data_IF_441005809387
#
_entry.id   IF_441005809387
#
_cell.length_a   1.000
_cell.length_b   1.000
_cell.length_c   1.000
_cell.angle_alpha   90.00
_cell.angle_beta   90.00
_cell.angle_gamma   90.00
#
_symmetry.space_group_name_H-M   'P 1'
#
loop_
_entity.id
_entity.type
_entity.pdbx_description
1 polymer ?
#
# COMPACT_ATOMS: atom_id res chain seq x y z
N UNK A 1 74.33 10.69 -35.73
CA UNK A 1 73.40 10.57 -35.44
C UNK A 1 72.87 9.31 -34.77
N UNK A 2 71.76 9.06 -34.52
CA UNK A 2 71.82 7.64 -33.64
C UNK A 2 72.38 7.85 -31.94
N UNK A 3 72.42 8.26 -31.08
CA UNK A 3 72.31 8.25 -30.31
C UNK A 3 71.55 8.86 -28.95
N UNK A 4 70.30 9.39 -29.44
CA UNK A 4 69.39 10.29 -28.97
C UNK A 4 67.65 9.39 -28.45
N UNK A 5 67.90 8.69 -29.02
CA UNK A 5 66.59 7.86 -29.37
C UNK A 5 66.28 6.97 -27.95
N UNK A 6 67.19 6.29 -27.60
CA UNK A 6 67.11 5.11 -26.83
C UNK A 6 67.14 5.40 -25.13
N UNK A 7 66.77 6.34 -24.64
CA UNK A 7 67.17 7.07 -23.81
C UNK A 7 66.06 7.94 -23.19
N UNK A 8 64.40 7.74 -24.32
CA UNK A 8 63.29 7.81 -23.66
C UNK A 8 62.66 6.76 -23.43
N UNK A 9 62.95 5.67 -23.66
CA UNK A 9 61.94 3.95 -23.40
C UNK A 9 62.60 3.61 -21.93
N UNK A 10 63.31 4.14 -21.12
CA UNK A 10 64.20 3.46 -20.08
C UNK A 10 63.50 3.83 -18.84
N UNK A 11 62.89 5.31 -19.16
CA UNK A 11 62.33 5.81 -17.66
C UNK A 11 60.67 5.84 -17.59
N UNK A 12 60.34 4.72 -18.22
CA UNK A 12 58.87 5.07 -18.14
C UNK A 12 58.52 3.30 -17.59
N UNK A 13 59.73 2.90 -16.76
CA UNK A 13 59.33 0.91 -16.14
C UNK A 13 60.13 1.03 -15.01
N UNK A 14 59.56 1.77 -14.11
CA UNK A 14 60.08 1.12 -12.47
C UNK A 14 59.35 2.38 -11.89
N UNK A 15 58.05 2.21 -11.69
CA UNK A 15 56.73 2.47 -10.29
C UNK A 15 55.55 1.58 -10.86
N UNK A 16 55.94 0.02 -10.06
CA UNK A 16 55.06 -1.07 -9.78
C UNK A 16 55.22 -0.84 -8.11
N UNK A 17 54.23 -0.37 -7.20
CA UNK A 17 54.03 -0.82 -6.29
C UNK A 17 53.64 -2.02 -5.96
N UNK A 18 54.36 -2.77 -5.03
CA UNK A 18 53.66 -3.81 -3.97
C UNK A 18 52.82 -4.09 -3.82
N UNK A 19 51.76 -4.14 -3.96
CA UNK A 19 50.43 -4.61 -3.33
C UNK A 19 49.83 -5.96 -3.66
N UNK A 20 50.14 -7.04 -2.29
CA UNK A 20 50.00 -8.16 -1.92
C UNK A 20 48.37 -8.44 -2.82
N UNK A 21 48.13 -9.13 -4.26
CA UNK A 21 46.98 -9.87 -4.33
C UNK A 21 46.59 -11.10 -3.28
N UNK A 22 45.75 -10.38 -2.70
CA UNK A 22 44.27 -11.00 -2.18
C UNK A 22 43.78 -11.96 -3.49
N UNK A 23 43.39 -13.36 -3.36
CA UNK A 23 43.14 -13.87 -4.84
C UNK A 23 41.50 -13.08 -4.84
N UNK A 24 41.23 -13.06 -6.11
CA UNK A 24 39.91 -12.70 -6.29
C UNK A 24 38.54 -13.24 -5.68
N UNK A 25 37.53 -12.17 -5.17
CA UNK A 25 36.72 -12.64 -4.43
C UNK A 25 35.79 -13.93 -5.50
N UNK A 26 36.11 -15.03 -5.35
CA UNK A 26 35.04 -15.69 -5.60
C UNK A 26 33.48 -15.24 -5.86
N UNK A 27 33.01 -15.01 -6.73
CA UNK A 27 31.67 -14.31 -6.47
C UNK A 27 30.59 -15.45 -5.66
N UNK A 28 30.04 -15.00 -5.00
CA UNK A 28 28.87 -15.68 -4.23
C UNK A 28 28.25 -16.15 -5.06
N UNK A 29 28.91 -17.71 -4.84
CA UNK A 29 27.99 -18.71 -5.72
C UNK A 29 26.47 -18.66 -4.08
N UNK A 30 25.59 -17.86 -4.63
CA UNK A 30 24.37 -17.70 -4.23
C UNK A 30 24.08 -19.51 -3.34
N UNK A 31 24.33 -19.09 -2.07
CA UNK A 31 23.39 -20.34 -1.21
C UNK A 31 22.05 -19.84 -1.42
N UNK A 32 21.97 -20.01 -2.66
CA UNK A 32 19.80 -20.58 -2.57
C UNK A 32 19.49 -21.03 -1.38
N UNK A 33 18.99 -21.36 -0.73
CA UNK A 33 18.69 -22.19 0.59
C UNK A 33 17.86 -23.25 -0.27
N UNK A 34 18.73 -24.74 -0.20
CA UNK A 34 18.13 -25.72 -0.89
C UNK A 34 17.07 -26.27 -0.30
N UNK A 35 15.83 -25.45 -0.87
CA UNK A 35 14.50 -26.12 -0.21
C UNK A 35 14.15 -26.67 -1.79
N UNK A 36 13.95 -27.92 -1.43
CA UNK A 36 13.54 -28.96 -2.71
C UNK A 36 12.75 -28.20 -3.74
N UNK A 37 12.64 -27.85 -5.06
CA UNK A 37 11.86 -27.60 -5.63
C UNK A 37 10.29 -28.38 -5.87
N UNK A 38 9.12 -27.88 -5.32
CA UNK A 38 8.03 -28.40 -5.29
C UNK A 38 6.73 -28.09 -5.85
N UNK A 39 6.03 -28.28 -6.99
CA UNK A 39 5.37 -27.67 -7.50
C UNK A 39 3.78 -26.90 -6.39
N UNK A 40 3.40 -26.14 -6.94
CA UNK A 40 2.31 -26.02 -5.69
C UNK A 40 1.08 -26.56 -5.42
N UNK A 41 0.50 -26.68 -4.80
CA UNK A 41 -0.57 -27.60 -4.20
C UNK A 41 -1.74 -27.11 -5.99
N UNK A 42 -2.03 -28.41 -6.34
CA UNK A 42 -3.17 -28.23 -7.56
C UNK A 42 -4.49 -28.30 -7.03
N UNK A 43 -5.04 -27.33 -6.92
CA UNK A 43 -6.50 -26.99 -6.72
C UNK A 43 -7.78 -27.62 -7.28
N UNK A 44 -8.92 -28.27 -7.18
CA UNK A 44 -9.77 -28.83 -7.80
C UNK A 44 -10.49 -27.64 -8.40
N UNK A 45 -10.51 -27.86 -9.84
CA UNK A 45 -11.06 -26.92 -10.55
C UNK A 45 -11.86 -27.07 -11.63
N UNK A 46 -13.39 -26.74 -11.64
CA UNK A 46 -14.11 -27.09 -12.68
C UNK A 46 -14.13 -26.70 -14.29
N UNK A 47 -13.83 -27.41 -14.93
CA UNK A 47 -13.37 -26.71 -16.63
C UNK A 47 -14.20 -27.57 -17.39
N UNK A 48 -14.79 -25.97 -18.02
CA UNK A 48 -15.64 -25.87 -19.18
C UNK A 48 -15.38 -25.84 -20.46
N UNK A 49 -15.41 -27.22 -21.04
CA UNK A 49 -14.50 -27.15 -22.68
C UNK A 49 -15.84 -26.31 -23.45
N UNK A 50 -14.80 -25.47 -24.19
CA UNK A 50 -15.84 -24.54 -25.29
C UNK A 50 -15.23 -25.03 -26.78
N UNK A 51 -16.27 -24.65 -27.76
CA UNK A 51 -15.48 -24.40 -29.18
C UNK A 51 -15.58 -23.07 -29.93
N UNK A 52 -14.96 -22.57 -30.56
CA UNK A 52 -14.73 -21.43 -30.79
C UNK A 52 -15.21 -21.50 -32.40
N UNK A 53 -16.08 -20.10 -32.68
CA UNK A 53 -16.45 -19.98 -33.97
C UNK A 53 -16.27 -19.44 -34.97
N UNK A 54 -16.22 -20.33 -35.86
CA UNK A 54 -15.15 -20.07 -37.77
C UNK A 54 -15.85 -19.57 -38.14
N UNK A 55 -14.82 -18.41 -39.01
CA UNK A 55 -15.43 -17.90 -40.16
C UNK A 55 -15.48 -18.52 -41.38
N UNK A 56 -16.69 -18.57 -41.85
CA UNK A 56 -17.11 -19.41 -43.21
C UNK A 56 -15.78 -19.32 -44.23
N UNK A 57 -15.08 -20.88 -44.56
CA UNK A 57 -13.71 -20.36 -45.67
C UNK A 57 -12.55 -21.36 -44.97
N UNK A 58 -12.27 -21.19 -43.53
CA UNK A 58 -11.34 -21.79 -43.44
C UNK A 58 -12.11 -22.91 -42.66
N UNK A 59 -10.80 -24.18 -43.67
CA UNK A 59 -10.75 -25.58 -43.73
C UNK A 59 -10.41 -25.81 -41.86
N UNK A 60 -10.19 -24.96 -40.76
CA UNK A 60 -9.28 -25.09 -39.98
C UNK A 60 -9.68 -25.98 -39.23
N UNK A 61 -9.01 -26.82 -37.90
CA UNK A 61 -9.39 -27.71 -37.14
C UNK A 61 -10.30 -26.82 -35.76
N UNK A 62 -11.11 -26.95 -35.43
CA UNK A 62 -11.97 -26.92 -34.09
C UNK A 62 -11.48 -26.43 -33.09
N UNK A 63 -10.68 -24.84 -32.92
CA UNK A 63 -9.67 -24.31 -31.74
C UNK A 63 -10.52 -24.62 -30.29
N UNK A 64 -10.39 -25.68 -29.80
CA UNK A 64 -11.13 -25.90 -28.43
C UNK A 64 -10.07 -24.99 -27.18
N UNK A 65 -11.14 -24.33 -26.81
CA UNK A 65 -10.60 -23.83 -25.51
C UNK A 65 -11.54 -24.05 -24.39
N UNK A 66 -10.28 -23.98 -23.00
CA UNK A 66 -10.65 -24.57 -21.81
C UNK A 66 -11.30 -23.62 -20.75
N UNK A 67 -12.34 -23.12 -20.12
CA UNK A 67 -12.99 -22.42 -19.30
C UNK A 67 -12.50 -22.69 -17.67
N UNK A 68 -12.20 -22.09 -17.09
CA UNK A 68 -11.97 -21.80 -15.73
C UNK A 68 -11.88 -21.09 -14.88
N UNK A 69 -12.09 -21.11 -13.63
CA UNK A 69 -11.90 -20.20 -12.51
C UNK A 69 -11.42 -19.93 -11.29
N UNK A 70 -10.37 -19.15 -11.55
CA UNK A 70 -8.94 -19.25 -10.52
C UNK A 70 -9.12 -18.18 -9.17
N UNK A 71 -9.31 -18.73 -8.26
CA UNK A 71 -9.58 -18.22 -7.20
C UNK A 71 -7.92 -17.14 -6.50
N UNK A 72 -7.75 -15.98 -5.83
CA UNK A 72 -6.55 -15.62 -5.88
C UNK A 72 -5.83 -16.47 -4.28
N UNK A 73 -4.56 -16.64 -4.99
CA UNK A 73 -3.70 -17.72 -3.85
C UNK A 73 -4.08 -19.02 -4.82
N UNK A 74 -4.76 -19.28 -5.46
CA UNK A 74 -5.18 -20.71 -5.81
C UNK A 74 -4.17 -20.96 -7.38
N UNK A 75 -4.08 -22.33 -7.33
CA UNK A 75 -3.42 -22.92 -8.75
C UNK A 75 -3.86 -23.71 -9.60
N UNK A 76 -4.39 -23.70 -10.67
CA UNK A 76 -4.33 -24.78 -11.79
C UNK A 76 -3.54 -25.44 -12.26
N UNK A 77 -3.27 -26.78 -12.68
CA UNK A 77 -2.80 -27.50 -12.85
C UNK A 77 -2.76 -28.49 -14.07
N UNK A 78 -2.14 -28.70 -15.12
CA UNK A 78 -2.55 -29.21 -16.07
C UNK A 78 -1.35 -29.86 -17.29
N UNK A 79 -1.75 -30.78 -18.09
CA UNK A 79 -0.50 -31.71 -19.04
C UNK A 79 -1.07 -31.27 -20.29
N UNK A 80 -0.07 -31.55 -21.21
CA UNK A 80 -0.37 -31.68 -22.56
C UNK A 80 -0.54 -33.21 -22.63
N UNK A 81 -1.20 -33.56 -23.28
CA UNK A 81 -1.50 -35.09 -23.52
C UNK A 81 -1.16 -34.73 -25.42
N UNK A 82 -0.78 -36.09 -25.98
CA UNK A 82 -0.82 -36.28 -27.39
C UNK A 82 -1.97 -37.18 -27.86
N UNK A 83 -3.07 -36.69 -28.48
CA UNK A 83 -3.80 -37.26 -28.80
C UNK A 83 -3.84 -38.05 -29.52
N UNK A 84 -2.98 -38.25 -30.67
CA UNK A 84 -2.37 -39.62 -31.65
C UNK A 84 -2.66 -40.89 -31.14
N UNK A 85 -2.21 -41.30 -29.91
CA UNK A 85 -2.03 -42.69 -28.68
C UNK A 85 -3.68 -43.34 -28.46
N UNK A 86 -4.57 -43.32 -28.79
CA UNK A 86 -5.43 -43.96 -28.66
C UNK A 86 -5.42 -45.72 -28.89
N UNK A 87 -4.71 -45.67 -29.81
CA UNK A 87 -4.46 -47.03 -30.57
C UNK A 87 -2.90 -47.49 -30.53
N UNK A 88 -2.61 -47.73 -28.90
CA UNK A 88 -1.79 -49.27 -29.10
C UNK A 88 -1.79 -49.43 -27.00
N UNK A 89 -2.37 -50.19 -26.77
CA UNK A 89 -2.23 -51.28 -25.80
C UNK A 89 -1.39 -51.38 -25.18
N UNK A 90 -1.05 -51.10 -23.60
CA UNK A 90 -0.61 -51.62 -22.69
C UNK A 90 1.05 -51.89 -22.36
N UNK A 91 1.94 -51.77 -23.25
CA UNK A 91 2.89 -51.84 -22.78
C UNK A 91 3.78 -50.73 -24.14
N UNK A 92 3.57 -49.77 -23.98
CA UNK A 92 4.63 -48.97 -24.73
C UNK A 92 5.30 -48.03 -23.29
N UNK A 93 5.04 -47.79 -22.12
CA UNK A 93 6.42 -47.78 -21.43
C UNK A 93 7.17 -48.45 -21.57
N UNK A 94 8.69 -47.09 -21.10
CA UNK A 94 9.96 -47.13 -21.36
C UNK A 94 10.76 -46.96 -22.29
N UNK A 95 10.67 -46.31 -23.63
CA UNK A 95 11.44 -46.28 -24.40
C UNK A 95 11.12 -44.71 -25.73
N UNK A 96 10.00 -44.31 -25.85
CA UNK A 96 9.97 -43.28 -26.58
C UNK A 96 9.81 -41.84 -26.04
N UNK A 97 10.40 -41.69 -24.71
CA UNK A 97 10.22 -40.59 -24.43
C UNK A 97 10.86 -39.50 -24.96
N UNK A 98 10.96 -38.84 -25.96
CA UNK A 98 11.65 -37.85 -26.67
C UNK A 98 10.45 -37.12 -27.36
N UNK A 99 9.03 -36.75 -26.83
CA UNK A 99 8.59 -35.30 -27.14
C UNK A 99 9.31 -34.19 -26.13
N UNK A 100 9.91 -33.19 -26.57
CA UNK A 100 10.60 -32.44 -25.18
C UNK A 100 9.88 -31.92 -24.19
N UNK A 101 8.02 -32.18 -24.56
CA UNK A 101 7.43 -31.66 -23.22
C UNK A 101 6.45 -32.08 -23.40
N UNK A 102 6.26 -33.64 -23.34
CA UNK A 102 5.48 -34.95 -23.03
C UNK A 102 5.34 -35.63 -21.38
N UNK A 103 4.52 -35.19 -20.60
CA UNK A 103 4.42 -35.14 -19.67
C UNK A 103 4.96 -34.02 -18.13
N UNK A 104 5.34 -32.89 -18.78
CA UNK A 104 5.27 -32.10 -17.81
C UNK A 104 4.49 -31.41 -17.64
N UNK A 105 4.02 -30.94 -16.08
CA UNK A 105 3.02 -30.21 -15.23
C UNK A 105 3.27 -28.64 -15.59
N UNK A 106 2.46 -28.11 -15.81
CA UNK A 106 1.77 -27.03 -15.83
C UNK A 106 1.19 -26.30 -14.80
N UNK A 107 1.40 -24.90 -14.10
CA UNK A 107 0.78 -24.37 -12.90
C UNK A 107 0.78 -23.34 -13.71
N UNK A 108 -0.57 -22.87 -13.08
CA UNK A 108 -1.16 -21.52 -13.45
C UNK A 108 -1.47 -20.64 -11.69
N UNK A 109 -0.57 -19.86 -11.12
CA UNK A 109 -1.45 -19.46 -10.00
C UNK A 109 -1.53 -18.26 -9.82
N UNK A 110 -2.88 -18.44 -9.76
CA UNK A 110 -3.08 -16.35 -9.43
C UNK A 110 -2.58 -15.99 -7.98
N UNK A 111 -1.08 -15.10 -8.16
CA UNK A 111 -0.79 -14.61 -7.31
C UNK A 111 -1.09 -13.67 -6.30
N UNK A 112 -1.26 -12.36 -7.27
CA UNK A 112 -1.81 -11.07 -6.65
C UNK A 112 -2.72 -10.80 -7.50
N UNK A 113 -3.79 -9.74 -6.74
CA UNK A 113 -4.74 -9.06 -7.17
C UNK A 113 -5.00 -7.60 -6.43
N UNK A 114 -4.51 -6.64 -7.44
CA UNK A 114 -4.23 -4.92 -7.08
C UNK A 114 -5.09 -4.48 -7.69
N UNK A 115 -5.41 -2.84 -7.00
CA UNK A 115 -5.82 -1.94 -6.90
C UNK A 115 -4.77 -0.70 -7.31
N UNK A 116 -4.86 -0.25 -8.70
CA UNK A 116 -3.89 1.01 -8.68
C UNK A 116 -4.92 2.36 -8.83
N UNK A 117 -4.56 2.50 -7.79
CA UNK A 117 -5.50 3.91 -7.74
C UNK A 117 -4.86 5.18 -7.84
N UNK A 118 -5.73 6.23 -8.73
CA UNK A 118 -4.59 7.27 -9.11
C UNK A 118 -4.46 8.60 -8.15
N UNK A 119 -3.80 9.18 -8.08
CA UNK A 119 -3.41 10.22 -7.36
C UNK A 119 -3.97 11.58 -7.82
N UNK A 120 -4.98 12.22 -7.38
CA UNK A 120 -5.71 13.64 -8.04
C UNK A 120 -5.05 14.74 -7.53
N UNK A 121 -4.88 14.98 -6.62
CA UNK A 121 -4.45 15.57 -5.30
C UNK A 121 -3.48 15.32 -4.52
N UNK A 122 -2.38 15.88 -4.14
CA UNK A 122 -1.65 15.57 -2.87
C UNK A 122 -0.65 16.95 -1.85
N UNK A 123 -0.41 16.96 -1.02
CA UNK A 123 0.12 17.61 -0.37
C UNK A 123 0.82 17.29 1.23
N UNK A 124 1.61 17.84 1.53
CA UNK A 124 2.19 17.46 3.25
C UNK A 124 1.77 18.31 4.40
N UNK A 125 1.81 17.75 4.88
CA UNK A 125 1.09 18.53 6.36
C UNK A 125 1.50 17.86 7.42
N UNK A 126 1.42 18.04 8.55
CA UNK A 126 1.94 17.91 9.82
C UNK A 126 1.29 18.33 11.01
N UNK A 127 1.41 17.15 12.05
CA UNK A 127 0.33 17.95 13.53
C UNK A 127 1.18 18.92 14.26
N UNK A 128 0.63 20.27 14.36
CA UNK A 128 0.92 21.31 15.11
C UNK A 128 1.49 21.30 16.53
N UNK A 129 1.97 21.58 17.36
CA UNK A 129 2.54 21.81 18.44
C UNK A 129 2.33 23.24 19.08
N UNK A 130 1.32 23.63 19.77
CA UNK A 130 0.92 25.47 20.02
C UNK A 130 1.32 25.72 21.53
N UNK A 131 1.92 26.61 20.80
CA UNK A 131 2.67 27.23 22.39
C UNK A 131 2.26 28.38 22.32
N UNK A 132 1.41 29.12 23.68
CA UNK A 132 0.61 30.40 23.79
C UNK A 132 1.21 30.94 24.57
N UNK A 133 1.80 32.71 24.39
CA UNK A 133 2.31 33.01 25.34
C UNK A 133 1.40 34.68 25.66
N UNK A 134 0.62 35.15 26.80
CA UNK A 134 -0.02 36.08 26.24
C UNK A 134 0.47 37.31 27.68
N UNK A 135 0.43 38.11 27.33
CA UNK A 135 0.38 39.59 28.16
C UNK A 135 -1.04 40.42 28.15
N UNK A 136 -1.23 40.85 29.47
CA UNK A 136 -2.14 41.31 29.79
C UNK A 136 -1.80 42.80 30.48
N UNK A 137 -2.89 44.07 29.94
CA UNK A 137 -2.86 45.05 30.19
C UNK A 137 -3.87 45.93 30.99
N UNK A 138 -3.55 46.40 31.84
CA UNK A 138 -4.84 47.19 32.73
C UNK A 138 -5.23 48.50 31.87
N UNK A 139 -4.68 49.07 31.66
CA UNK A 139 -4.72 50.17 30.55
C UNK A 139 -5.54 50.21 29.66
N UNK A 140 -6.36 50.51 29.46
CA UNK A 140 -7.27 50.58 27.91
C UNK A 140 -6.25 51.51 26.84
N UNK A 141 -5.67 52.47 27.44
CA UNK A 141 -5.29 53.30 26.59
C UNK A 141 -3.66 53.10 26.05
N UNK A 142 -3.07 51.59 26.82
CA UNK A 142 -1.90 51.77 27.05
C UNK A 142 -1.72 51.23 25.08
N UNK A 143 -0.19 51.47 24.70
CA UNK A 143 0.30 51.23 23.34
C UNK A 143 0.85 49.91 23.32
N UNK A 144 1.12 49.02 24.37
CA UNK A 144 1.91 47.99 24.42
C UNK A 144 0.82 46.82 23.61
N UNK A 145 -0.38 46.87 24.87
CA UNK A 145 -1.47 45.69 23.65
C UNK A 145 -2.66 46.32 23.27
N UNK A 146 -2.27 46.11 21.97
CA UNK A 146 -3.18 47.41 20.79
C UNK A 146 -3.59 46.80 19.67
N UNK A 147 -4.98 47.04 19.12
CA UNK A 147 -5.50 46.43 17.83
C UNK A 147 -4.37 46.15 16.89
N UNK A 148 -3.43 47.24 17.00
CA UNK A 148 -2.63 47.48 16.07
C UNK A 148 -1.33 46.59 15.78
N UNK A 149 -0.95 46.35 16.72
CA UNK A 149 0.12 45.98 17.32
C UNK A 149 -0.24 44.04 17.33
N UNK A 150 -1.09 43.86 17.48
CA UNK A 150 -1.82 42.23 17.86
C UNK A 150 -2.93 41.71 17.13
N UNK A 151 -3.66 42.22 16.14
CA UNK A 151 -4.59 42.01 15.77
C UNK A 151 -3.98 41.49 14.26
N UNK A 152 -4.76 40.47 13.48
CA UNK A 152 -4.30 40.17 12.15
C UNK A 152 -3.02 39.64 11.76
N UNK A 153 -1.60 40.05 12.39
CA UNK A 153 -0.41 39.87 12.34
C UNK A 153 0.30 38.71 12.63
N UNK A 154 1.31 38.78 12.34
CA UNK A 154 2.68 38.10 12.74
C UNK A 154 2.99 38.14 13.95
N UNK A 155 3.65 37.76 14.76
CA UNK A 155 5.25 37.85 15.66
C UNK A 155 6.14 38.45 15.33
N UNK A 156 6.49 39.73 15.87
CA UNK A 156 7.71 40.71 15.41
C UNK A 156 8.77 40.08 15.86
N UNK A 157 9.67 39.41 15.48
CA UNK A 157 11.37 38.45 15.91
C UNK A 157 12.48 40.03 15.05
N UNK A 158 13.12 39.88 16.03
CA UNK A 158 14.47 41.25 15.52
C UNK A 158 14.89 40.36 14.73
N UNK A 159 15.42 39.00 14.82
CA UNK A 159 16.72 38.20 14.91
C UNK A 159 16.51 36.76 13.94
N UNK A 160 15.45 36.19 13.85
CA UNK A 160 14.84 34.98 13.50
C UNK A 160 14.94 34.55 12.10
N UNK A 161 15.08 33.97 11.12
CA UNK A 161 14.86 33.56 10.12
C UNK A 161 13.18 33.36 9.49
N UNK A 162 13.18 34.00 8.61
CA UNK A 162 11.82 34.48 8.20
C UNK A 162 10.66 33.18 8.22
N UNK A 163 11.38 31.64 8.28
CA UNK A 163 10.46 30.53 8.56
C UNK A 163 10.08 30.29 9.70
N UNK A 164 10.52 31.17 10.73
CA UNK A 164 9.74 30.92 12.31
C UNK A 164 8.91 32.35 12.76
N UNK A 165 9.03 33.01 12.05
CA UNK A 165 8.22 34.26 11.65
C UNK A 165 6.85 33.95 10.90
N UNK A 166 6.47 33.30 10.23
CA UNK A 166 5.43 32.96 9.44
C UNK A 166 4.51 32.20 10.24
N UNK A 167 4.98 31.23 11.07
CA UNK A 167 4.01 30.34 12.45
C UNK A 167 3.73 31.10 13.34
N UNK A 168 4.31 32.42 13.51
CA UNK A 168 3.65 32.77 14.61
C UNK A 168 3.01 34.07 14.56
N UNK A 169 1.59 33.89 15.17
CA UNK A 169 0.29 34.73 15.04
C UNK A 169 -0.17 35.51 16.38
N UNK A 170 -0.39 36.83 15.96
CA UNK A 170 -0.57 37.61 17.20
C UNK A 170 -2.66 37.50 17.27
N UNK A 171 -2.97 37.12 18.32
CA UNK A 171 -4.27 37.79 18.94
C UNK A 171 -4.08 38.81 19.65
N UNK A 172 -5.80 39.49 19.72
CA UNK A 172 -6.03 40.43 20.26
C UNK A 172 -7.15 40.55 21.15
N UNK A 173 -7.78 40.55 22.22
CA UNK A 173 -8.82 40.19 23.08
C UNK A 173 -8.96 41.17 23.60
N UNK A 174 -9.77 42.14 23.38
CA UNK A 174 -10.30 43.57 24.16
C UNK A 174 -11.32 43.42 25.27
N UNK A 175 -11.59 43.97 26.30
CA UNK A 175 -12.64 43.82 26.93
C UNK A 175 -12.65 42.37 27.81
N UNK A 176 -11.74 42.45 28.75
CA UNK A 176 -11.23 41.55 29.66
C UNK A 176 -11.65 42.19 30.90
N UNK A 177 -11.94 41.14 31.76
CA UNK A 177 -12.15 41.09 33.15
C UNK A 177 -11.54 42.19 33.88
N UNK A 178 -11.43 42.98 34.63
CA UNK A 178 -10.98 43.61 35.81
C UNK A 178 -9.92 43.10 37.18
N UNK A 179 -9.81 41.87 36.76
CA UNK A 179 -9.37 40.84 38.04
C UNK A 179 -7.98 41.32 38.10
N UNK A 180 -7.21 41.64 38.85
CA UNK A 180 -6.06 42.38 39.27
C UNK A 180 -5.71 43.85 39.11
N UNK A 181 -6.77 44.87 38.16
CA UNK A 181 -6.53 46.13 38.10
C UNK A 181 -7.30 46.57 38.91
N UNK A 182 -7.63 48.16 38.88
CA UNK A 182 -8.56 49.06 39.51
C UNK A 182 -9.85 48.90 38.86
N UNK A 183 -11.05 48.87 39.68
CA UNK A 183 -12.51 48.61 39.53
C UNK A 183 -12.59 49.53 38.36
N UNK A 184 -13.56 48.83 37.65
CA UNK A 184 -14.06 49.51 36.23
C UNK A 184 -12.90 50.29 34.87
N UNK A 185 -11.80 49.58 35.32
CA UNK A 185 -10.83 49.15 34.03
C UNK A 185 -11.42 48.26 33.26
N UNK A 186 -11.08 48.23 31.93
CA UNK A 186 -11.47 47.31 31.29
C UNK A 186 -10.22 46.83 30.09
N UNK A 187 -9.55 45.48 30.92
CA UNK A 187 -8.17 45.68 30.70
C UNK A 187 -8.46 44.77 29.08
N UNK A 188 -7.08 44.53 28.46
CA UNK A 188 -6.70 43.65 27.33
C UNK A 188 -5.31 42.56 27.47
N UNK A 189 -6.16 41.98 26.42
CA UNK A 189 -5.44 40.92 26.83
C UNK A 189 -4.20 40.48 24.98
N UNK A 190 -3.65 40.19 24.95
CA UNK A 190 -2.43 40.10 23.78
C UNK A 190 -2.07 39.06 24.23
N UNK A 191 -1.79 38.01 22.65
CA UNK A 191 -1.15 36.64 22.62
C UNK A 191 -0.57 36.63 21.83
N UNK A 192 0.61 36.02 21.72
CA UNK A 192 1.69 35.36 20.71
C UNK A 192 1.00 33.87 20.77
N UNK A 193 0.78 33.11 19.52
CA UNK A 193 0.18 31.91 18.90
C UNK A 193 1.31 31.27 18.30
N UNK A 194 2.71 30.48 18.58
CA UNK A 194 3.50 29.62 17.87
C UNK A 194 2.71 28.43 17.98
N UNK A 195 3.13 27.91 16.30
CA UNK A 195 3.04 26.46 15.64
C UNK A 195 4.30 26.05 15.24
N UNK A 196 4.54 24.70 16.17
CA UNK A 196 5.50 23.90 14.98
C UNK A 196 5.52 22.35 15.12
N UNK A 197 5.91 21.83 13.59
CA UNK A 197 5.66 20.74 13.83
C UNK A 197 5.76 19.77 15.07
N UNK A 198 5.18 18.87 15.58
CA UNK A 198 5.06 17.89 16.76
C UNK A 198 6.00 16.84 16.30
N UNK A 199 7.06 16.99 17.51
CA UNK A 199 8.42 15.55 17.26
C UNK A 199 8.68 15.67 15.68
N UNK A 200 8.63 16.71 14.37
CA UNK A 200 9.15 16.81 13.43
C UNK A 200 8.92 15.93 12.76
N UNK A 201 7.60 15.09 13.25
CA UNK A 201 6.76 14.04 11.90
C UNK A 201 5.91 14.84 11.09
N UNK A 202 6.19 14.24 9.71
CA UNK A 202 5.25 14.77 8.70
C UNK A 202 4.42 13.77 7.88
N UNK A 203 3.65 14.39 7.65
CA UNK A 203 2.26 13.28 6.54
C UNK A 203 1.92 13.90 5.32
N UNK A 204 2.10 13.02 4.18
CA UNK A 204 1.16 13.16 2.92
C UNK A 204 -0.06 12.69 2.79
N UNK A 205 -0.86 13.44 2.99
CA UNK A 205 -2.25 13.84 2.39
C UNK A 205 -2.52 13.65 0.77
N UNK A 206 -3.13 12.31 0.73
CA UNK A 206 -3.61 12.13 -0.67
C UNK A 206 -4.89 11.81 -1.00
N UNK A 207 -5.39 12.60 -1.97
CA UNK A 207 -6.99 11.74 -2.78
C UNK A 207 -6.76 10.82 -3.56
N UNK A 208 -7.23 9.43 -3.49
CA UNK A 208 -7.05 8.44 -4.00
C UNK A 208 -8.42 8.65 -5.24
N UNK A 209 -8.74 7.77 -6.34
CA UNK A 209 -9.34 8.35 -7.53
C UNK A 209 -10.64 6.74 -7.69
N UNK A 210 -11.12 6.46 -8.54
CA UNK A 210 -11.39 4.74 -8.98
C UNK A 210 -10.09 4.79 -9.56
N UNK A 211 -10.02 3.15 -9.12
CA UNK A 211 -8.50 2.48 -9.37
C UNK A 211 -9.19 1.67 -10.75
N UNK A 212 -7.72 1.28 -11.07
CA UNK A 212 -7.52 0.05 -12.22
C UNK A 212 -6.91 -0.84 -12.23
N UNK A 213 -8.17 -2.04 -12.12
CA UNK A 213 -7.55 -3.66 -11.45
C UNK A 213 -6.64 -3.91 -12.24
N UNK A 214 -5.75 -4.97 -11.78
CA UNK A 214 -4.40 -5.76 -12.57
C UNK A 214 -4.69 -6.86 -11.62
N UNK A 215 -4.23 -7.81 -12.19
CA UNK A 215 -3.68 -9.36 -11.85
C UNK A 215 -2.68 -9.75 -11.78
N UNK A 216 -2.00 -10.51 -11.10
CA UNK A 216 -0.86 -11.16 -11.63
C UNK A 216 -1.01 -12.80 -11.79
N UNK A 217 -0.21 -13.69 -12.64
CA UNK A 217 -0.37 -15.03 -12.68
C UNK A 217 1.22 -15.56 -12.61
N UNK A 218 1.39 -16.02 -11.86
CA UNK A 218 2.57 -16.73 -11.66
C UNK A 218 2.68 -18.18 -12.70
N UNK A 219 3.25 -18.35 -13.77
CA UNK A 219 3.24 -20.04 -14.46
C UNK A 219 4.56 -20.43 -14.71
N UNK A 220 4.51 -21.65 -14.07
CA UNK A 220 5.72 -22.63 -13.71
C UNK A 220 5.52 -23.81 -14.52
N UNK A 221 5.95 -24.15 -15.35
CA UNK A 221 6.37 -25.32 -15.63
C UNK A 221 7.05 -26.92 -15.61
N UNK A 222 6.80 -28.00 -14.84
CA UNK A 222 7.74 -28.80 -14.30
C UNK A 222 7.97 -29.97 -14.89
N UNK A 223 9.48 -30.52 -14.71
CA UNK A 223 9.70 -32.08 -15.08
C UNK A 223 9.80 -32.94 -14.17
N UNK A 224 9.20 -34.24 -13.99
CA UNK A 224 9.47 -35.11 -12.58
C UNK A 224 10.57 -36.00 -13.27
N UNK A 225 11.62 -35.78 -13.22
CA UNK A 225 12.96 -36.88 -13.27
C UNK A 225 13.66 -37.34 -12.34
N UNK A 226 14.31 -38.37 -12.28
CA UNK A 226 15.03 -39.00 -11.21
C UNK A 226 14.20 -38.93 -9.80
N UNK A 227 13.08 -38.97 -9.52
CA UNK A 227 12.60 -38.56 -8.05
C UNK A 227 12.45 -37.22 -7.94
N UNK A 228 12.55 -36.39 -8.69
CA UNK A 228 12.46 -35.11 -8.16
C UNK A 228 11.89 -33.84 -9.30
N UNK A 229 11.20 -32.85 -8.85
CA UNK A 229 10.97 -32.27 -9.31
C UNK A 229 11.84 -30.92 -10.22
N UNK A 230 12.01 -30.71 -11.48
CA UNK A 230 12.74 -29.74 -11.73
C UNK A 230 11.90 -28.63 -12.59
N UNK A 231 12.25 -27.38 -12.44
CA UNK A 231 11.59 -26.07 -12.79
C UNK A 231 12.06 -25.87 -14.76
N UNK A 232 11.16 -25.94 -15.47
CA UNK A 232 11.63 -25.89 -17.18
C UNK A 232 11.24 -24.52 -17.62
N UNK A 233 10.44 -24.16 -17.28
CA UNK A 233 9.63 -22.48 -17.90
C UNK A 233 9.23 -22.09 -16.35
N UNK A 234 9.34 -20.32 -16.76
CA UNK A 234 8.60 -19.72 -15.48
C UNK A 234 8.42 -18.23 -16.51
N UNK A 235 7.65 -18.30 -15.93
CA UNK A 235 7.11 -16.38 -16.73
C UNK A 235 5.89 -15.82 -15.46
N UNK A 236 5.98 -14.63 -15.20
CA UNK A 236 5.03 -13.82 -14.61
C UNK A 236 4.26 -13.14 -15.35
N UNK A 237 3.05 -13.07 -15.60
CA UNK A 237 2.29 -12.14 -16.52
C UNK A 237 0.97 -11.28 -15.29
N UNK A 238 1.10 -10.40 -15.90
CA UNK A 238 0.49 -9.24 -15.20
C UNK A 238 -0.42 -8.68 -16.12
N UNK A 239 -1.74 -8.99 -15.76
CA UNK A 239 -2.87 -8.36 -16.85
C UNK A 239 -3.36 -7.26 -16.45
N UNK A 240 -4.31 -6.27 -17.32
CA UNK A 240 -5.26 -4.92 -16.73
C UNK A 240 -6.08 -5.76 -17.19
N UNK A 241 -7.53 -5.90 -16.00
CA UNK A 241 -8.82 -5.91 -15.93
C UNK A 241 -9.75 -5.15 -15.96
N UNK A 242 -10.14 -4.63 -17.37
CA UNK A 242 -10.97 -3.62 -17.00
C UNK A 242 -12.49 -3.98 -18.49
N UNK A 243 -12.90 -5.08 -17.85
CA UNK A 243 -13.95 -5.51 -18.36
C UNK A 243 -13.82 -6.57 -20.04
N UNK A 244 -12.60 -6.40 -20.92
CA UNK A 244 -12.57 -6.95 -22.08
C UNK A 244 -11.38 -7.95 -21.44
N UNK A 245 -11.67 -8.98 -22.39
CA UNK A 245 -10.76 -10.14 -22.16
C UNK A 245 -9.65 -10.18 -23.12
N UNK A 246 -8.20 -10.28 -22.12
CA UNK A 246 -7.00 -9.57 -22.48
C UNK A 246 -6.33 -11.55 -23.20
N UNK A 247 -5.98 -11.34 -24.41
CA UNK A 247 -5.12 -12.63 -24.62
C UNK A 247 -3.24 -12.72 -24.78
N UNK A 248 -2.83 -13.26 -23.78
CA UNK A 248 -1.45 -13.11 -24.21
C UNK A 248 -0.89 -14.95 -24.17
N UNK A 249 0.73 -15.13 -24.61
CA UNK A 249 0.73 -16.37 -24.60
C UNK A 249 1.66 -16.74 -23.23
N UNK A 250 1.56 -17.93 -22.51
CA UNK A 250 2.16 -18.32 -20.86
C UNK A 250 3.17 -18.55 -21.36
N UNK A 251 3.89 -19.63 -22.30
CA UNK A 251 4.62 -20.59 -22.80
C UNK A 251 5.76 -19.75 -23.66
N UNK A 252 6.93 -20.56 -23.14
CA UNK A 252 8.10 -19.75 -24.55
C UNK A 252 8.12 -19.91 -25.76
N UNK A 253 7.33 -21.13 -25.87
CA UNK A 253 6.48 -21.40 -27.12
C UNK A 253 5.66 -20.88 -27.96
N UNK A 254 4.78 -20.45 -27.24
CA UNK A 254 3.65 -20.15 -27.71
C UNK A 254 2.77 -20.43 -28.17
N UNK A 255 2.49 -21.68 -27.77
CA UNK A 255 1.81 -22.80 -27.65
C UNK A 255 0.21 -22.44 -26.88
N UNK A 256 0.32 -22.33 -25.61
CA UNK A 256 -0.63 -21.67 -24.78
C UNK A 256 -0.86 -20.21 -24.66
N UNK A 257 -2.14 -20.02 -24.56
CA UNK A 257 -2.76 -18.72 -24.92
C UNK A 257 -3.41 -18.71 -23.80
N UNK A 258 -3.45 -17.75 -23.14
CA UNK A 258 -4.07 -17.31 -21.48
C UNK A 258 -5.08 -16.25 -21.98
N UNK A 259 -6.63 -16.39 -21.82
CA UNK A 259 -7.59 -15.06 -22.35
C UNK A 259 -7.93 -15.13 -20.76
N UNK A 260 -7.92 -13.42 -20.24
CA UNK A 260 -8.38 -13.23 -18.92
C UNK A 260 -9.17 -12.13 -18.84
N UNK A 261 -10.24 -12.18 -17.92
CA UNK A 261 -11.81 -11.75 -17.92
C UNK A 261 -12.14 -11.32 -16.68
N UNK A 262 -12.63 -10.58 -16.31
CA UNK A 262 -13.38 -10.16 -15.29
C UNK A 262 -14.67 -11.28 -15.50
N UNK A 263 -15.32 -11.57 -14.40
CA UNK A 263 -16.67 -12.24 -14.54
C UNK A 263 -17.43 -10.70 -13.74
N UNK A 264 -16.88 -9.16 -13.34
CA UNK A 264 -17.41 -7.70 -12.81
C UNK A 264 -15.93 -7.55 -12.00
N UNK A 265 -16.49 -5.91 -11.35
CA UNK A 265 -15.72 -5.68 -9.91
C UNK A 265 -15.20 -6.15 -9.54
N UNK A 266 -14.16 -6.53 -8.86
CA UNK A 266 -13.75 -7.03 -7.33
C UNK A 266 -14.57 -6.78 -6.59
N UNK A 267 -14.48 -8.16 -5.62
CA UNK A 267 -15.47 -7.95 -4.26
C UNK A 267 -15.27 -6.66 -3.50
N UNK A 268 -14.55 -5.96 -3.02
CA UNK A 268 -14.07 -5.18 -2.54
C UNK A 268 -12.99 -3.89 -3.74
N UNK A 269 -13.25 -2.91 -2.86
CA UNK A 269 -12.74 -1.19 -3.46
C UNK A 269 -12.60 -0.72 -2.40
N UNK A 270 -11.14 0.22 -2.48
CA UNK A 270 -11.49 1.12 -1.49
C UNK A 270 -11.91 2.58 -1.99
N UNK A 271 -12.67 3.05 -1.27
CA UNK A 271 -13.52 3.98 -1.73
C UNK A 271 -12.78 5.28 -1.99
N UNK A 272 -13.15 6.11 -3.06
CA UNK A 272 -12.35 6.97 -3.58
C UNK A 272 -12.35 8.64 -2.42
N UNK A 273 -11.69 8.70 -2.19
CA UNK A 273 -11.53 9.82 -1.18
C UNK A 273 -10.29 10.76 -0.34
N UNK A 274 -10.35 11.04 0.66
CA UNK A 274 -8.85 11.16 1.31
C UNK A 274 -8.30 10.58 1.86
N UNK A 275 -7.13 10.19 1.67
CA UNK A 275 -6.36 9.36 2.75
C UNK A 275 -4.92 10.00 3.07
N UNK A 276 -4.04 9.54 3.87
CA UNK A 276 -3.23 9.94 4.63
C UNK A 276 -1.74 8.83 4.86
N UNK A 277 -0.38 9.17 4.28
CA UNK A 277 0.61 8.39 4.64
C UNK A 277 1.81 9.47 5.86
N UNK A 278 2.56 8.26 6.89
CA UNK A 278 3.40 9.25 7.66
C UNK A 278 4.38 9.21 6.53
N UNK A 279 5.42 10.48 6.07
CA UNK A 279 6.68 10.73 5.22
C UNK A 279 8.00 10.04 6.24
N UNK A 280 8.79 9.03 5.63
CA UNK A 280 9.37 8.68 6.29
C UNK A 280 10.96 9.76 5.71
N UNK A 281 11.53 9.58 6.55
CA UNK A 281 13.08 10.63 6.26
C UNK A 281 14.13 10.48 4.78
N UNK A 282 13.43 9.25 4.22
CA UNK A 282 14.24 8.15 3.51
C UNK A 282 13.42 8.60 2.07
N UNK A 283 12.67 9.47 2.10
CA UNK A 283 11.04 9.60 0.79
C UNK A 283 10.61 8.48 0.36
N UNK A 284 10.42 7.29 1.59
CA UNK A 284 9.61 6.39 1.41
C UNK A 284 8.40 6.75 1.97
N UNK A 285 7.41 6.42 1.75
CA UNK A 285 6.04 6.90 3.03
C UNK A 285 5.45 4.62 2.99
N UNK A 286 4.87 5.03 4.29
CA UNK A 286 3.93 4.14 5.29
C UNK A 286 2.85 3.65 4.66
N UNK A 287 1.87 2.57 5.29
CA UNK A 287 1.13 2.37 4.71
C UNK A 287 0.01 3.44 5.07
N UNK A 288 -1.07 3.33 4.34
CA UNK A 288 -2.23 4.24 4.21
C UNK A 288 -2.94 4.12 5.27
N UNK A 289 -3.67 5.23 5.40
CA UNK A 289 -4.53 5.57 7.19
C UNK A 289 -5.59 6.80 6.21
N UNK A 290 -7.18 6.18 6.99
CA UNK A 290 -8.32 6.71 6.51
C UNK A 290 -8.69 7.16 7.69
N UNK A 291 -8.62 9.09 7.57
CA UNK A 291 -9.28 9.55 8.86
C UNK A 291 -9.96 11.17 7.62
N UNK A 292 -11.04 11.97 8.63
CA UNK A 292 -11.62 13.11 8.15
C UNK A 292 -10.06 14.18 8.24
N UNK A 293 -9.47 14.33 6.48
CA UNK A 293 -8.56 15.04 6.27
C UNK A 293 -9.13 16.28 5.36
N UNK A 294 -8.26 17.49 4.95
CA UNK A 294 -9.07 18.13 4.32
C UNK A 294 -8.95 17.94 2.60
N UNK A 295 -9.35 18.43 2.07
CA UNK A 295 -8.95 18.36 0.61
C UNK A 295 -7.90 20.01 0.34
N UNK A 296 -7.31 19.57 -0.81
CA UNK A 296 -6.30 20.58 -1.05
C UNK A 296 -6.62 22.02 -0.93
N UNK A 297 -7.75 22.10 -1.65
CA UNK A 297 -8.45 23.48 -1.58
C UNK A 297 -9.52 23.73 -0.40
N UNK A 298 -9.65 23.12 0.70
CA UNK A 298 -10.26 22.81 1.89
C UNK A 298 -9.15 23.75 2.82
N UNK A 299 -10.12 24.24 4.20
CA UNK A 299 -9.26 24.74 5.25
C UNK A 299 -10.19 24.60 6.36
N UNK A 300 -10.53 23.50 6.55
CA UNK A 300 -11.40 23.06 7.72
C UNK A 300 -10.55 22.82 9.12
N UNK A 301 -10.78 23.68 10.32
CA UNK A 301 -9.73 23.40 11.40
C UNK A 301 -9.90 22.00 12.25
N UNK A 302 -11.33 21.48 12.06
CA UNK A 302 -11.93 20.28 12.63
C UNK A 302 -11.08 18.99 12.15
N UNK A 303 -10.70 19.36 10.84
CA UNK A 303 -10.32 17.56 9.98
C UNK A 303 -8.66 17.57 10.10
N UNK A 304 -8.03 16.70 9.62
CA UNK A 304 -6.54 17.13 9.55
C UNK A 304 -6.12 17.98 8.41
N UNK A 305 -4.72 18.23 8.10
CA UNK A 305 -3.95 19.02 6.94
C UNK A 305 -4.25 20.26 7.08
N UNK A 306 -4.68 20.84 7.74
CA UNK A 306 -4.54 22.46 7.97
C UNK A 306 -3.37 23.53 8.15
N UNK A 307 -2.38 22.25 8.90
CA UNK A 307 -1.14 22.73 8.88
C UNK A 307 -0.15 22.30 7.97
N UNK A 308 0.12 22.60 6.70
CA UNK A 308 0.23 22.26 5.66
C UNK A 308 2.14 22.77 5.26
N UNK A 309 2.76 22.22 4.73
CA UNK A 309 4.31 22.70 4.38
C UNK A 309 4.19 22.96 2.62
N UNK A 310 4.74 24.33 2.69
CA UNK A 310 4.63 24.96 1.40
C UNK A 310 5.76 24.32 0.60
N UNK A 311 5.77 25.07 -0.77
CA UNK A 311 6.96 24.85 -1.72
C UNK A 311 8.71 25.03 -1.17
N UNK A 312 8.60 26.28 -0.35
CA UNK A 312 10.41 26.32 0.49
C UNK A 312 10.31 25.54 1.70
N UNK A 313 9.52 24.29 1.76
CA UNK A 313 9.82 23.62 2.94
C UNK A 313 9.20 23.67 4.22
N UNK A 314 8.54 25.02 4.50
CA UNK A 314 8.25 25.46 5.76
C UNK A 314 6.51 25.30 6.01
N UNK A 315 6.33 24.84 7.07
CA UNK A 315 5.14 24.94 7.64
C UNK A 315 4.24 25.73 7.61
N UNK A 316 3.37 26.11 7.13
CA UNK A 316 2.22 27.27 7.17
C UNK A 316 0.78 26.96 7.73
N UNK A 317 0.06 28.17 8.04
CA UNK A 317 -1.24 27.82 7.93
C UNK A 317 -1.84 28.91 7.22
N UNK A 318 -2.56 28.67 6.07
CA UNK A 318 -3.82 29.03 5.04
C UNK A 318 -4.48 30.00 5.84
N UNK A 319 -4.05 31.56 5.67
CA UNK A 319 -4.73 32.56 5.86
C UNK A 319 -5.01 32.90 7.26
N UNK A 320 -3.54 32.16 8.16
CA UNK A 320 -3.48 32.19 9.37
C UNK A 320 -3.17 33.30 10.43
N UNK A 321 -3.18 34.69 9.75
CA UNK A 321 -3.60 35.86 10.43
C UNK A 321 -4.68 36.31 10.84
N UNK A 322 -5.75 35.58 9.96
CA UNK A 322 -7.17 36.02 9.71
C UNK A 322 -8.31 34.74 10.77
N UNK A 323 -7.58 33.57 10.69
CA UNK A 323 -7.83 32.55 11.13
C UNK A 323 -7.77 32.09 12.70
N UNK A 324 -6.64 31.69 12.91
CA UNK A 324 -5.88 32.15 14.50
C UNK A 324 -6.66 33.05 15.38
N UNK A 325 -7.01 34.37 14.51
CA UNK A 325 -8.19 35.48 15.71
C UNK A 325 -9.04 35.15 15.92
N UNK A 326 -9.51 34.15 15.30
CA UNK A 326 -11.22 33.79 15.46
C UNK A 326 -10.82 32.88 15.99
N UNK A 327 -10.17 31.43 15.97
CA UNK A 327 -10.10 30.34 16.53
C UNK A 327 -8.97 29.90 17.85
N UNK A 328 -8.95 31.16 18.30
CA UNK A 328 -7.87 31.50 19.17
C UNK A 328 -8.26 32.30 20.77
N UNK A 329 -9.05 31.37 21.65
CA UNK A 329 -10.25 32.12 22.56
C UNK A 329 -9.10 31.84 23.95
N UNK A 330 -8.98 33.19 24.38
CA UNK A 330 -8.12 33.68 25.71
C UNK A 330 -8.70 34.60 26.57
N UNK A 331 -8.63 34.24 27.79
CA UNK A 331 -9.47 34.71 29.19
C UNK A 331 -8.77 35.17 30.00
N UNK A 332 -8.23 36.60 30.56
CA UNK A 332 -8.07 36.84 31.64
C UNK A 332 -8.22 36.17 33.20
N UNK A 333 -7.32 35.73 33.91
CA UNK A 333 -8.03 35.28 35.59
C UNK A 333 -7.28 36.24 36.17
N UNK A 334 -6.00 36.78 36.16
CA UNK A 334 -5.58 37.95 37.29
C UNK A 334 -4.58 38.81 36.42
N UNK A 335 -4.79 39.83 35.97
CA UNK A 335 -3.97 40.38 34.89
C UNK A 335 -2.51 40.91 35.48
N UNK A 336 -2.65 41.15 36.79
CA UNK A 336 -1.62 41.88 37.97
C UNK A 336 -0.67 40.67 38.11
N UNK A 337 -0.93 39.92 37.86
CA UNK A 337 -0.24 37.95 38.12
C UNK A 337 0.20 38.01 36.98
N UNK A 338 -0.51 38.07 35.20
CA UNK A 338 -0.24 37.95 34.11
C UNK A 338 -0.53 36.73 33.94
N UNK A 339 -2.01 35.72 34.27
CA UNK A 339 -2.37 34.60 34.52
C UNK A 339 -3.90 34.73 33.16
N UNK A 340 -3.56 33.64 32.75
CA UNK A 340 -4.83 33.75 31.74
C UNK A 340 -4.81 32.47 31.00
N UNK A 341 -6.08 31.95 30.87
CA UNK A 341 -6.74 30.32 29.83
C UNK A 341 -6.62 31.07 28.70
N UNK A 342 -6.06 29.93 27.92
CA UNK A 342 -5.29 29.81 26.72
C UNK A 342 -6.45 29.10 25.67
N UNK A 343 -7.02 28.82 24.91
CA UNK A 343 -7.91 27.50 24.63
C UNK A 343 -7.89 27.67 22.47
N UNK A 344 -7.33 26.55 21.54
CA UNK A 344 -7.80 26.55 20.53
C UNK A 344 -8.67 25.91 20.25
N UNK A 345 -10.07 26.59 19.37
CA UNK A 345 -10.87 25.79 18.59
C UNK A 345 -10.72 25.20 17.56
N UNK A 346 -10.55 24.14 17.77
CA UNK A 346 -9.31 23.48 16.39
C UNK A 346 -9.40 21.85 16.89
N UNK A 347 -9.27 20.97 15.77
CA UNK A 347 -8.55 19.84 16.52
C UNK A 347 -7.23 19.66 15.18
N UNK A 348 -6.70 18.35 16.04
CA UNK A 348 -5.68 17.61 15.50
C UNK A 348 -4.36 18.66 15.68
N UNK A 349 -4.28 19.13 16.80
CA UNK A 349 -3.03 19.56 17.33
C UNK A 349 -2.33 19.00 18.80
N UNK A 350 -1.43 19.43 19.15
CA UNK A 350 -0.78 19.45 20.99
C UNK A 350 -0.57 20.68 21.12
N UNK A 351 -1.43 20.87 22.61
CA UNK A 351 -1.12 22.00 23.12
C UNK A 351 0.01 22.05 24.56
N UNK A 352 1.17 22.81 24.46
CA UNK A 352 2.15 22.68 24.64
C UNK A 352 2.25 23.21 26.21
N UNK A 353 0.75 24.36 26.49
CA UNK A 353 0.30 24.71 27.78
C UNK A 353 -0.72 24.27 28.72
N UNK A 354 -1.38 23.03 28.26
CA UNK A 354 -2.01 22.13 29.46
C UNK A 354 -0.81 20.69 29.48
N UNK A 355 0.11 20.36 30.11
CA UNK A 355 0.90 19.26 30.38
C UNK A 355 0.16 18.12 30.57
N UNK A 356 -1.38 18.16 31.58
CA UNK A 356 -2.11 16.93 31.59
C UNK A 356 -2.75 16.72 30.44
N UNK A 357 -3.00 17.09 29.88
CA UNK A 357 -3.81 16.67 28.29
C UNK A 357 -3.28 17.19 26.91
N UNK A 358 -1.88 17.33 26.74
CA UNK A 358 -1.45 18.31 25.57
C UNK A 358 -2.16 17.38 24.16
N UNK A 359 -2.37 16.47 23.87
CA UNK A 359 -2.47 15.84 22.88
C UNK A 359 -3.86 15.57 22.59
N UNK A 360 -4.58 16.85 21.46
CA UNK A 360 -6.02 17.18 20.88
C UNK A 360 -6.28 16.29 19.79
N UNK A 361 -5.55 15.08 19.39
CA UNK A 361 -5.58 14.62 18.46
C UNK A 361 -5.09 12.85 18.88
N UNK A 362 -6.10 11.90 17.70
CA UNK A 362 -5.99 10.61 17.54
C UNK A 362 -5.75 10.17 16.38
N UNK A 363 -5.10 9.33 15.80
CA UNK A 363 -4.48 9.28 14.33
C UNK A 363 -5.02 7.69 14.42
N UNK A 364 -5.77 7.55 13.16
CA UNK A 364 -6.36 5.98 13.15
C UNK A 364 -5.62 4.95 12.50
N UNK A 365 -5.57 3.53 12.76
CA UNK A 365 -4.67 2.69 12.25
C UNK A 365 -4.58 3.35 10.75
N UNK A 366 -3.13 1.76 10.56
CA UNK A 366 -3.35 1.85 8.88
C UNK A 366 -4.82 1.28 8.32
N UNK A 367 -4.89 1.13 7.11
CA UNK A 367 -6.08 0.63 6.62
C UNK A 367 -6.38 -1.06 6.59
N UNK A 368 -4.94 -1.11 6.34
CA UNK A 368 -4.67 -3.18 6.63
C UNK A 368 -4.59 -3.71 7.88
N UNK A 369 -4.71 -2.85 8.62
CA UNK A 369 -5.29 -3.26 10.33
C UNK A 369 -6.88 -2.98 10.18
N UNK A 370 -7.48 -2.36 9.77
CA UNK A 370 -9.05 -2.17 9.82
C UNK A 370 -9.62 -2.77 9.03
N UNK A 371 -9.21 -2.91 7.71
CA UNK A 371 -9.54 -3.73 6.51
C UNK A 371 -9.29 -5.07 6.51
N UNK A 372 -9.56 -6.27 6.73
CA UNK A 372 -9.03 -7.79 6.39
C UNK A 372 -8.69 -7.98 5.01
N UNK A 373 -9.83 -7.16 4.00
CA UNK A 373 -9.44 -7.98 2.57
C UNK A 373 -7.95 -6.89 2.41
N UNK A 374 -7.25 -6.09 2.95
CA UNK A 374 -6.35 -5.32 2.49
C UNK A 374 -5.13 -6.05 2.86
N UNK A 375 -4.04 -6.45 2.42
CA UNK A 375 -2.73 -7.18 2.65
C UNK A 375 -2.01 -6.05 2.38
N UNK A 376 -1.85 -4.86 1.92
CA UNK A 376 -1.20 -3.57 2.04
C UNK A 376 -1.87 -2.61 0.82
N UNK A 377 -1.72 -1.38 1.17
CA UNK A 377 -2.35 -0.33 0.87
C UNK A 377 -1.04 0.79 0.96
N UNK A 378 -0.01 0.57 -0.05
CA UNK A 378 1.28 1.90 -0.55
C UNK A 378 1.41 2.48 -1.89
N UNK A 379 2.17 3.43 -1.73
CA UNK A 379 2.21 4.62 -2.53
C UNK A 379 3.26 3.97 -3.26
N UNK A 380 2.89 3.77 -5.17
CA UNK A 380 4.26 3.20 -5.62
C UNK A 380 5.52 3.66 -5.45
N UNK A 381 6.59 3.42 -5.62
CA UNK A 381 8.12 3.88 -5.54
C UNK A 381 8.45 4.19 -6.54
N UNK A 382 9.26 5.43 -6.43
CA UNK A 382 9.35 6.30 -7.58
C UNK A 382 8.61 7.46 -8.35
N UNK A 383 7.28 7.25 -8.28
CA UNK A 383 6.29 8.27 -9.43
C UNK A 383 5.55 9.14 -8.34
N UNK A 384 5.27 8.52 -7.14
CA UNK A 384 4.35 9.07 -6.16
C UNK A 384 2.92 9.26 -6.89
N UNK A 385 2.40 8.78 -7.84
CA UNK A 385 0.98 8.92 -8.81
C UNK A 385 0.16 8.44 -8.65
N UNK A 386 0.49 6.34 -7.63
CA UNK A 386 -0.54 5.83 -7.48
C UNK A 386 -0.15 5.17 -6.16
N UNK A 387 -1.68 4.80 -5.84
CA UNK A 387 -1.42 3.76 -4.49
C UNK A 387 -1.86 2.25 -4.67
N UNK A 388 -1.22 1.21 -4.54
CA UNK A 388 -1.20 0.12 -4.85
C UNK A 388 -1.99 -0.72 -3.82
N UNK A 389 -3.45 -0.74 -4.14
CA UNK A 389 -4.13 -1.61 -2.69
C UNK A 389 -3.44 -3.03 -3.50
N UNK A 390 -3.22 -3.72 -2.44
CA UNK A 390 -2.91 -5.64 -2.16
C UNK A 390 -4.19 -6.24 -1.63
N UNK A 391 -4.69 -6.74 -2.46
CA UNK A 391 -5.96 -7.68 -1.77
C UNK A 391 -5.42 -8.86 -1.16
N UNK A 392 -6.20 -9.22 0.23
CA UNK A 392 -5.97 -10.75 0.55
C UNK A 392 -6.82 -11.73 0.52
N UNK A 393 -8.02 -11.08 0.13
CA UNK A 393 -9.14 -11.98 -0.76
C UNK A 393 -9.68 -11.42 -1.98
N UNK A 394 -10.05 -11.93 -2.98
CA UNK A 394 -10.85 -11.89 -3.43
C UNK A 394 -11.55 -12.75 -5.01
N UNK A 395 -12.71 -12.41 -5.45
CA UNK A 395 -13.38 -12.89 -6.87
C UNK A 395 -12.71 -13.73 -7.75
N UNK A 396 -12.88 -14.85 -7.48
CA UNK A 396 -12.57 -15.62 -9.14
C UNK A 396 -12.59 -14.99 -10.18
N UNK A 397 -11.37 -15.43 -11.20
CA UNK A 397 -11.20 -14.59 -12.26
C UNK A 397 -11.56 -15.40 -13.14
N UNK A 398 -11.94 -15.26 -14.23
CA UNK A 398 -12.61 -16.66 -15.34
C UNK A 398 -11.17 -16.08 -16.26
N UNK A 399 -10.51 -17.67 -16.77
CA UNK A 399 -9.68 -17.79 -17.86
C UNK A 399 -9.93 -18.71 -18.95
N UNK A 400 -9.21 -18.66 -19.54
CA UNK A 400 -9.46 -18.81 -21.07
C UNK A 400 -8.00 -19.94 -21.51
N UNK A 401 -8.08 -21.06 -21.82
CA UNK A 401 -6.55 -21.64 -22.25
C UNK A 401 -7.15 -21.97 -23.53
N UNK A 402 -6.10 -21.37 -24.41
CA UNK A 402 -6.18 -22.06 -25.49
C UNK A 402 -5.34 -22.53 -26.57
N UNK A 403 -4.93 -23.92 -26.92
CA UNK A 403 -3.86 -24.56 -26.89
C UNK A 403 -3.93 -24.49 -28.49
N UNK A 404 -2.86 -23.73 -29.25
CA UNK A 404 -2.47 -23.69 -30.58
C UNK A 404 -1.66 -25.03 -31.11
N UNK A 405 -1.84 -25.83 -31.02
CA UNK A 405 -1.47 -27.34 -31.11
C UNK A 405 -2.29 -28.52 -31.72
N UNK A 406 -2.52 -29.09 -32.54
CA UNK A 406 -3.53 -30.06 -33.09
C UNK A 406 -3.35 -31.52 -32.92
N UNK A 407 -2.11 -31.68 -31.75
CA UNK A 407 -1.64 -33.37 -31.39
C UNK A 407 -1.92 -33.34 -30.34
N UNK A 408 -1.84 -32.38 -29.46
CA UNK A 408 -2.31 -32.36 -28.19
C UNK A 408 -3.40 -31.68 -27.70
N UNK A 409 -3.87 -32.25 -26.32
CA UNK A 409 -5.14 -32.18 -25.82
C UNK A 409 -4.37 -31.65 -24.31
N UNK A 410 -5.44 -30.81 -23.41
CA UNK A 410 -5.12 -30.34 -22.03
C UNK A 410 -6.08 -31.41 -21.06
N UNK A 411 -5.15 -31.90 -20.38
CA UNK A 411 -5.81 -32.56 -19.23
C UNK A 411 -5.30 -32.20 -17.85
N UNK A 412 -6.79 -31.93 -17.32
CA UNK A 412 -6.23 -30.69 -15.61
C UNK A 412 -6.07 -31.74 -14.42
N UNK A 413 -5.48 -31.92 -13.64
CA UNK A 413 -4.91 -32.90 -12.39
C UNK A 413 -5.00 -31.94 -11.36
N UNK A 414 -5.44 -32.76 -10.18
CA UNK A 414 -5.47 -31.68 -8.85
C UNK A 414 -4.94 -32.72 -7.48
N UNK A 415 -4.54 -31.67 -6.62
CA UNK A 415 -4.56 -33.05 -5.46
C UNK A 415 -5.34 -33.16 -5.22
N UNK A 416 -5.59 -34.21 -3.55
CA UNK A 416 -6.12 -34.52 -2.73
C UNK A 416 -5.78 -33.69 -1.41
N UNK A 417 -7.28 -32.79 -0.87
CA UNK A 417 -7.35 -31.99 0.21
C UNK A 417 -7.08 -32.85 1.76
N UNK A 418 -6.54 -32.23 2.13
CA UNK A 418 -5.95 -32.90 3.93
C UNK A 418 -6.21 -31.38 4.63
N UNK A 419 -6.62 -31.95 5.74
CA UNK A 419 -6.49 -31.23 7.68
C UNK A 419 -6.28 -32.46 8.45
N UNK A 420 -5.77 -31.74 9.32
CA UNK A 420 -5.71 -32.90 11.16
C UNK A 420 -6.36 -32.22 11.79
N UNK A 421 -6.12 -30.79 12.04
CA UNK A 421 -7.07 -30.31 13.15
C UNK A 421 -6.97 -28.76 13.24
N UNK A 422 -8.41 -27.80 13.40
CA UNK A 422 -8.10 -26.54 13.11
C UNK A 422 -7.92 -26.05 15.23
N UNK A 423 -7.98 -24.56 15.05
CA UNK A 423 -8.04 -24.08 16.83
C UNK A 423 -9.25 -22.73 15.63
N UNK A 424 -9.67 -22.51 16.44
CA UNK A 424 -10.37 -20.65 16.07
C UNK A 424 -11.47 -19.90 16.88
N UNK A 425 -11.27 -18.90 17.05
CA UNK A 425 -12.41 -17.96 17.70
C UNK A 425 -12.98 -16.83 16.68
N UNK A 426 -14.41 -17.10 17.22
CA UNK A 426 -15.55 -15.69 16.13
C UNK A 426 -15.43 -14.39 17.28
N UNK A 427 -14.82 -13.49 16.28
CA UNK A 427 -14.56 -12.50 16.79
C UNK A 427 -14.91 -11.04 16.16
N UNK A 428 -16.23 -10.13 16.91
CA UNK A 428 -16.36 -9.05 16.22
C UNK A 428 -15.42 -8.14 16.80
N UNK A 429 -14.63 -7.12 16.03
CA UNK A 429 -13.66 -6.37 16.06
C UNK A 429 -14.71 -4.60 16.31
N UNK A 430 -14.07 -4.00 17.16
CA UNK A 430 -14.70 -2.42 17.32
C UNK A 430 -14.92 -1.82 16.27
N UNK A 431 -14.63 -2.11 14.64
CA UNK A 431 -15.30 -1.49 13.60
C UNK A 431 -16.51 -2.50 13.18
N UNK A 432 -17.11 -3.24 13.86
CA UNK A 432 -17.82 -4.35 14.08
C UNK A 432 -17.53 -5.44 12.42
N UNK A 433 -16.68 -5.38 12.11
CA UNK A 433 -16.20 -6.78 11.44
C UNK A 433 -16.78 -7.93 11.75
N UNK A 434 -17.46 -9.02 11.51
CA UNK A 434 -17.76 -10.82 12.24
C UNK A 434 -16.99 -11.46 11.24
N UNK A 435 -15.16 -11.73 11.90
CA UNK A 435 -15.00 -13.02 11.06
C UNK A 435 -14.58 -14.17 12.14
N UNK A 436 -14.29 -15.33 11.41
CA UNK A 436 -13.87 -16.67 11.85
C UNK A 436 -11.97 -16.34 12.01
N UNK A 437 -11.25 -16.45 12.85
CA UNK A 437 -10.22 -16.17 12.99
C UNK A 437 -9.61 -17.85 13.40
N UNK A 438 -9.40 -18.47 12.06
CA UNK A 438 -8.89 -19.89 11.90
C UNK A 438 -7.68 -19.76 11.54
N UNK A 439 -6.78 -20.94 12.50
CA UNK A 439 -5.41 -21.81 12.25
C UNK A 439 -5.89 -23.40 12.06
N UNK A 440 -5.50 -23.33 10.58
CA UNK A 440 -5.29 -24.81 10.54
C UNK A 440 -4.02 -25.35 10.46
N UNK A 441 -3.94 -26.83 10.83
CA UNK A 441 -2.65 -27.45 11.50
C UNK A 441 -2.89 -28.88 10.49
N UNK A 442 -1.08 -29.17 9.69
CA UNK A 442 -0.64 -29.48 8.45
C UNK A 442 -1.97 -29.84 7.68
N UNK A 443 -2.19 -28.57 6.72
CA UNK A 443 -3.46 -28.80 6.00
C UNK A 443 -3.19 -28.70 4.52
N UNK A 444 -3.93 -28.87 3.63
CA UNK A 444 -3.76 -28.46 2.05
C UNK A 444 -4.94 -28.73 1.35
N UNK A 445 -5.06 -27.75 0.46
CA UNK A 445 -5.92 -27.87 -0.66
C UNK A 445 -7.50 -27.15 0.39
N UNK A 446 -8.50 -27.30 -0.60
CA UNK A 446 -9.77 -27.31 -0.06
C UNK A 446 -10.40 -27.35 0.97
N UNK A 447 -10.42 -26.95 2.10
CA UNK A 447 -11.38 -27.39 3.13
C UNK A 447 -12.64 -26.49 3.29
N UNK A 448 -13.83 -27.36 3.37
CA UNK A 448 -15.27 -26.87 3.84
C UNK A 448 -15.26 -27.03 5.45
N UNK A 449 -15.83 -25.94 5.50
CA UNK A 449 -16.70 -25.49 6.84
C UNK A 449 -17.72 -25.09 7.00
N UNK A 450 -18.45 -25.54 7.83
CA UNK A 450 -19.74 -25.30 8.43
C UNK A 450 -20.15 -24.76 9.76
N UNK A 451 -21.05 -23.52 9.62
CA UNK A 451 -20.78 -22.98 10.87
C UNK A 451 -22.49 -23.40 11.93
N UNK A 452 -22.60 -24.07 13.03
CA UNK A 452 -23.26 -24.88 13.67
C UNK A 452 -23.64 -23.30 14.47
N UNK A 453 -25.65 -24.13 14.28
CA UNK A 453 -26.34 -22.33 15.68
C UNK A 453 -25.88 -22.99 16.94
N UNK A 454 -25.78 -24.20 17.40
CA UNK A 454 -25.27 -24.21 18.76
C UNK A 454 -24.03 -25.00 18.94
N UNK A 455 -23.59 -24.98 19.88
CA UNK A 455 -21.98 -25.77 20.68
C UNK A 455 -22.59 -27.11 19.85
N UNK A 456 -24.03 -27.96 20.00
CA UNK A 456 -24.09 -29.43 19.73
C UNK A 456 -23.58 -29.40 17.94
N UNK A 457 -22.62 -30.33 17.90
CA UNK A 457 -22.23 -30.94 16.38
C UNK A 457 -23.44 -31.57 15.46
N UNK A 458 -24.29 -31.72 16.17
CA UNK A 458 -25.50 -32.22 15.41
C UNK A 458 -26.64 -30.97 15.24
N UNK A 459 -26.38 -29.69 15.65
CA UNK A 459 -27.11 -28.60 15.36
C UNK A 459 -27.37 -28.44 13.62
N UNK A 460 -28.52 -27.27 13.37
CA UNK A 460 -28.57 -26.89 12.42
C UNK A 460 -27.35 -25.76 12.10
N UNK A 461 -27.02 -25.91 10.43
CA UNK A 461 -26.14 -25.26 9.93
C UNK A 461 -27.10 -23.91 9.90
N UNK A 462 -25.92 -23.06 10.06
CA UNK A 462 -26.38 -21.25 10.44
C UNK A 462 -25.94 -20.52 9.20
N UNK A 463 -24.99 -21.21 8.84
CA UNK A 463 -23.91 -20.68 7.48
C UNK A 463 -23.56 -22.04 7.04
N UNK A 464 -22.93 -22.06 5.46
CA UNK A 464 -22.94 -22.86 4.62
C UNK A 464 -21.57 -22.84 3.89
#
# INVERSE_FOLDING_TARGET
MRLACLLRCILAARLIPWAFGLPPPLAPEIIQPFTPIVPPHCTKTAVIKSMLSHASGDDQIRTTQMNIRIGLQNTACFRLENSTNERDSLFADVLNARGQDQGWLHTLTLSQLEHHHPISQQYEFAIPEVRTSCICECDANSDVCSARTYSFTHCAYSNSTQSLQENCFRTFHPNQADTGCAPGSQSKLCCEVNFTPYQNKSYVAMKLEQPTTFVTFDYVAYDYTAGRWIEKDKNTIRVKVDGQTQWLFLDRWRRLELGVSAGGRASHQLETGMYFAPNNANGGMDELRQQTINEINENNFEKLGWFRKDALGHFTIRNGKVKIQRMHLAKVENCKDQKSQSFLDAHHYVDYNDPENPERFALEAAVGRIYPWIRSARVTDGSGRHVVVRHSEGTNVQVALQLHEETYSLSFVHDFSKIDDFSGTVIVDFKSNRFFNLTVYNATGIIHGTVKKTIDKSSIDEFQ
#
